data_IF_205603594286
#
_entry.id   IF_205603594286
#
_cell.length_a   1.000
_cell.length_b   1.000
_cell.length_c   1.000
_cell.angle_alpha   90.00
_cell.angle_beta   90.00
_cell.angle_gamma   90.00
#
_symmetry.space_group_name_H-M   'P 1'
#
loop_
_entity.id
_entity.type
_entity.pdbx_description
1 polymer ?
#
# COMPACT_ATOMS: atom_id res chain seq x y z
N UNK A 1 11.60 -45.90 -25.36
CA UNK A 1 10.60 -45.17 -25.20
C UNK A 1 10.78 -43.24 -25.42
N UNK A 2 11.28 -42.83 -26.12
CA UNK A 2 11.84 -41.25 -25.31
C UNK A 2 10.72 -40.48 -25.21
N UNK A 3 10.61 -39.66 -23.75
CA UNK A 3 9.98 -38.72 -23.22
C UNK A 3 9.62 -37.47 -24.55
N UNK A 4 8.36 -37.01 -24.80
CA UNK A 4 8.27 -35.52 -25.68
C UNK A 4 9.12 -34.66 -24.80
N UNK A 5 10.42 -34.22 -26.07
CA UNK A 5 10.52 -32.30 -25.80
C UNK A 5 9.58 -31.41 -25.21
N UNK A 6 9.23 -31.61 -24.65
CA UNK A 6 8.14 -30.09 -24.32
C UNK A 6 8.51 -28.98 -24.94
N UNK A 7 8.06 -28.64 -25.88
CA UNK A 7 8.10 -27.39 -26.43
C UNK A 7 8.43 -26.44 -25.59
N UNK A 8 9.73 -25.74 -25.83
CA UNK A 8 9.93 -23.85 -25.33
C UNK A 8 8.43 -23.77 -25.01
N UNK A 9 8.67 -22.90 -23.66
CA UNK A 9 7.45 -21.69 -23.52
C UNK A 9 7.48 -21.04 -24.82
N UNK A 10 6.47 -20.40 -25.20
CA UNK A 10 6.93 -18.91 -25.88
C UNK A 10 7.47 -17.95 -25.49
N UNK A 11 7.89 -17.14 -25.94
CA UNK A 11 8.61 -15.73 -25.75
C UNK A 11 7.71 -14.73 -25.59
N UNK A 12 7.97 -14.20 -24.28
CA UNK A 12 6.94 -12.72 -24.00
C UNK A 12 7.21 -11.94 -24.69
N UNK A 13 7.03 -10.80 -24.83
CA UNK A 13 6.82 -8.91 -25.09
C UNK A 13 6.09 -8.47 -24.08
N UNK A 14 6.93 -7.55 -23.46
CA UNK A 14 6.39 -6.86 -22.36
C UNK A 14 6.06 -5.76 -22.92
N UNK A 15 4.86 -5.14 -23.32
CA UNK A 15 4.48 -3.73 -23.98
C UNK A 15 4.44 -2.58 -22.70
N UNK A 16 5.03 -1.60 -22.69
CA UNK A 16 5.04 -0.45 -21.52
C UNK A 16 4.69 0.72 -21.98
N UNK A 17 3.60 1.23 -21.77
CA UNK A 17 3.43 2.84 -22.20
C UNK A 17 4.23 3.94 -21.38
N UNK A 18 4.39 4.68 -21.97
CA UNK A 18 4.98 6.15 -21.27
C UNK A 18 4.23 6.98 -20.56
N UNK A 19 3.91 8.13 -20.26
CA UNK A 19 3.15 9.28 -19.46
C UNK A 19 2.14 9.64 -20.27
N UNK A 20 0.85 8.80 -20.36
CA UNK A 20 -0.25 9.31 -21.23
C UNK A 20 -1.34 8.43 -21.13
N UNK A 21 -1.76 6.97 -20.33
CA UNK A 21 -2.67 6.89 -20.43
C UNK A 21 -3.18 6.00 -21.45
N UNK A 22 -2.27 5.11 -21.74
CA UNK A 22 -2.42 4.43 -22.87
C UNK A 22 -3.55 2.96 -22.35
N UNK A 23 -4.52 3.06 -23.07
CA UNK A 23 -5.17 1.85 -22.84
C UNK A 23 -4.62 0.09 -23.22
N UNK A 24 -5.13 -0.53 -22.60
CA UNK A 24 -4.37 -1.82 -23.15
C UNK A 24 -5.17 -2.21 -24.32
N UNK A 25 -6.13 -2.04 -25.03
CA UNK A 25 -6.15 -2.32 -25.99
C UNK A 25 -5.83 -1.41 -27.16
N UNK A 26 -5.54 -0.30 -26.48
CA UNK A 26 -4.38 0.66 -27.87
C UNK A 26 -3.18 0.06 -27.95
N UNK A 27 -2.52 -0.71 -26.84
CA UNK A 27 -1.35 -1.25 -26.75
C UNK A 27 -1.17 -2.47 -27.10
N UNK A 28 -2.13 -3.55 -27.28
CA UNK A 28 -2.08 -4.92 -28.03
C UNK A 28 -2.89 -4.21 -29.11
N UNK A 29 -2.99 -3.31 -30.34
CA UNK A 29 -3.76 -2.81 -31.36
C UNK A 29 -5.38 -4.14 -31.20
N UNK A 30 -5.86 -4.72 -29.94
CA UNK A 30 -7.29 -5.58 -29.82
C UNK A 30 -8.07 -4.87 -29.00
N UNK A 31 -9.56 -4.76 -29.32
CA UNK A 31 -10.16 -4.41 -28.91
C UNK A 31 -10.54 -5.76 -27.42
N UNK A 32 -10.16 -6.76 -27.53
CA UNK A 32 -10.59 -7.87 -26.71
C UNK A 32 -9.44 -8.09 -25.88
N UNK A 33 -9.11 -7.32 -24.71
CA UNK A 33 -8.51 -7.73 -23.91
C UNK A 33 -8.53 -8.18 -22.51
N UNK A 34 -7.72 -9.51 -21.89
CA UNK A 34 -7.60 -10.22 -20.88
C UNK A 34 -6.59 -9.46 -19.46
N UNK A 35 -7.74 -9.36 -18.50
CA UNK A 35 -6.24 -8.97 -17.18
C UNK A 35 -5.90 -10.19 -17.04
N UNK A 36 -5.12 -10.45 -16.96
CA UNK A 36 -3.76 -12.03 -16.44
C UNK A 36 -3.22 -11.50 -15.26
N UNK A 37 -2.83 -10.83 -14.83
CA UNK A 37 -2.69 -10.81 -13.43
C UNK A 37 -2.65 -8.73 -13.05
N UNK A 38 -2.82 -8.93 -11.69
CA UNK A 38 -3.01 -7.50 -11.39
C UNK A 38 -4.33 -6.89 -10.70
N UNK A 39 -5.13 -5.20 -11.10
CA UNK A 39 -6.11 -5.23 -10.73
C UNK A 39 -6.20 -4.06 -11.71
N UNK A 40 -7.33 -2.91 -11.68
CA UNK A 40 -7.81 -2.01 -12.45
C UNK A 40 -6.93 -0.64 -12.41
N UNK A 41 -6.21 -1.28 -11.03
CA UNK A 41 -4.69 0.89 -10.94
C UNK A 41 -3.68 -0.07 -11.82
N UNK A 42 -3.34 -1.11 -11.46
CA UNK A 42 -2.20 -1.47 -12.56
C UNK A 42 -2.28 -3.12 -12.71
N UNK A 43 -1.94 -3.73 -13.99
CA UNK A 43 -2.31 -4.94 -14.45
C UNK A 43 -1.31 -5.21 -15.77
N UNK A 44 -1.45 -6.76 -16.30
CA UNK A 44 -0.81 -6.71 -17.02
C UNK A 44 -2.11 -7.37 -17.84
N UNK A 45 -1.73 -6.74 -19.59
CA UNK A 45 -2.81 -7.86 -20.36
C UNK A 45 -2.32 -8.50 -21.23
N UNK A 46 -3.18 -9.69 -21.61
CA UNK A 46 -3.00 -10.00 -23.63
C UNK A 46 -4.57 -9.91 -23.57
N UNK A 47 -3.89 -9.93 -25.45
CA UNK A 47 -5.04 -10.31 -26.10
C UNK A 47 -5.77 -11.85 -25.56
N UNK A 48 -7.36 -11.51 -25.76
CA UNK A 48 -7.89 -12.86 -25.46
C UNK A 48 -7.63 -13.71 -25.95
N UNK A 49 -7.15 -13.92 -26.86
CA UNK A 49 -6.89 -15.23 -27.96
C UNK A 49 -5.59 -15.73 -27.51
N UNK A 50 -4.79 -14.93 -26.53
CA UNK A 50 -3.64 -15.54 -26.13
C UNK A 50 -3.35 -15.89 -24.77
N UNK A 51 -4.35 -15.29 -24.24
CA UNK A 51 -4.40 -16.04 -22.48
C UNK A 51 -3.87 -16.83 -22.29
N UNK A 52 -4.14 -18.45 -23.19
CA UNK A 52 -3.64 -19.79 -23.03
C UNK A 52 -2.30 -20.05 -23.71
N UNK A 53 -1.95 -18.91 -24.65
CA UNK A 53 -0.28 -19.00 -24.96
C UNK A 53 0.64 -20.14 -24.71
N UNK A 54 0.92 -20.46 -23.13
CA UNK A 54 1.74 -21.16 -22.65
C UNK A 54 1.35 -22.31 -22.63
N UNK A 55 -0.03 -22.54 -23.13
CA UNK A 55 -0.63 -24.58 -23.12
C UNK A 55 -0.76 -24.42 -24.88
N UNK A 56 -0.45 -23.67 -25.59
CA UNK A 56 0.05 -23.95 -26.57
C UNK A 56 0.93 -23.05 -27.50
N UNK A 57 2.17 -23.73 -27.09
CA UNK A 57 3.07 -22.86 -27.54
C UNK A 57 3.69 -23.38 -28.75
N UNK A 58 3.11 -24.33 -29.61
CA UNK A 58 3.21 -24.70 -31.25
C UNK A 58 2.76 -23.54 -32.34
N UNK A 59 1.33 -22.99 -31.81
CA UNK A 59 0.85 -21.73 -32.30
C UNK A 59 1.57 -20.70 -32.66
N UNK A 60 2.75 -20.48 -31.73
CA UNK A 60 3.27 -18.95 -31.80
C UNK A 60 4.80 -19.05 -31.98
N UNK A 61 5.37 -20.72 -32.83
CA UNK A 61 6.87 -20.51 -33.11
C UNK A 61 7.59 -19.68 -32.34
N UNK A 62 7.99 -18.75 -33.31
CA UNK A 62 8.98 -17.71 -32.57
C UNK A 62 8.91 -16.34 -32.54
N UNK A 63 7.05 -16.17 -32.41
CA UNK A 63 6.74 -15.33 -32.67
C UNK A 63 6.22 -15.17 -31.25
N UNK A 64 7.00 -13.65 -30.11
CA UNK A 64 6.39 -13.58 -28.72
C UNK A 64 5.41 -13.00 -28.48
N UNK A 65 4.75 -13.63 -27.57
CA UNK A 65 3.06 -13.03 -26.75
C UNK A 65 3.03 -12.07 -26.78
N UNK A 66 2.85 -10.94 -26.92
CA UNK A 66 2.30 -9.70 -26.44
C UNK A 66 1.67 -9.54 -24.71
N UNK A 67 2.19 -8.67 -24.59
CA UNK A 67 1.62 -8.44 -22.83
C UNK A 67 1.58 -7.17 -22.60
N UNK A 68 0.82 -6.24 -22.29
CA UNK A 68 0.37 -5.14 -22.03
C UNK A 68 0.41 -4.35 -20.68
N UNK A 69 1.49 -3.93 -19.97
CA UNK A 69 1.80 -3.38 -18.42
C UNK A 69 0.88 -2.03 -18.31
N UNK A 70 -0.21 -2.28 -18.09
CA UNK A 70 -1.21 -0.97 -17.81
C UNK A 70 -0.51 -0.40 -16.35
N UNK A 71 -0.06 0.96 -15.90
CA UNK A 71 0.29 1.35 -15.05
C UNK A 71 -0.37 2.56 -14.50
N UNK A 72 -1.41 3.21 -15.52
CA UNK A 72 -1.97 4.50 -15.70
C UNK A 72 -2.25 5.00 -14.21
N UNK A 73 -3.45 3.71 -13.90
CA UNK A 73 -4.01 4.09 -12.97
C UNK A 73 -3.28 4.45 -11.39
N UNK A 74 -2.15 4.37 -11.82
CA UNK A 74 -1.00 4.63 -10.50
C UNK A 74 -0.77 6.04 -10.48
N UNK A 75 -1.05 7.12 -11.57
CA UNK A 75 -0.83 8.11 -11.67
C UNK A 75 -2.45 8.96 -12.01
N UNK A 76 -3.34 8.52 -12.51
CA UNK A 76 -4.05 9.06 -12.46
C UNK A 76 -5.54 9.24 -11.52
N UNK A 77 -5.58 8.43 -10.70
CA UNK A 77 -6.29 8.48 -9.94
C UNK A 77 -6.92 8.95 -9.07
N UNK A 78 -7.94 8.58 -7.60
CA UNK A 78 -9.18 9.11 -6.28
C UNK A 78 -8.29 10.02 -5.73
N UNK A 79 -8.84 11.24 -5.18
CA UNK A 79 -8.54 12.33 -4.73
C UNK A 79 -8.21 11.78 -2.99
N UNK A 80 -8.55 10.20 -2.43
CA UNK A 80 -8.42 9.70 -1.31
C UNK A 80 -6.04 9.52 -1.38
N UNK A 81 -6.06 9.66 -2.73
CA UNK A 81 -4.33 10.23 -2.90
C UNK A 81 -3.76 11.16 -2.04
N UNK A 82 -4.38 11.73 -1.73
CA UNK A 82 -3.81 12.99 -0.27
C UNK A 82 -3.45 12.51 1.09
N UNK A 83 -4.19 11.68 1.24
CA UNK A 83 -3.76 10.70 2.61
C UNK A 83 -2.68 10.19 2.48
N UNK A 84 -1.80 9.97 1.26
CA UNK A 84 -0.28 9.46 1.31
C UNK A 84 0.44 10.27 1.80
N UNK A 85 -0.25 11.47 1.41
CA UNK A 85 1.19 12.58 2.36
C UNK A 85 1.32 12.03 3.58
N UNK A 86 0.54 11.59 4.47
CA UNK A 86 0.82 11.62 5.79
C UNK A 86 1.84 9.86 5.80
N UNK A 87 1.82 9.39 5.06
CA UNK A 87 2.71 8.05 4.73
C UNK A 87 3.54 8.05 4.02
N UNK A 88 3.75 9.69 3.22
CA UNK A 88 4.96 10.07 2.61
C UNK A 88 6.32 9.80 3.58
N UNK A 89 6.61 10.14 4.77
CA UNK A 89 7.42 9.52 5.47
C UNK A 89 7.87 7.99 5.46
N UNK A 90 7.06 7.01 5.54
CA UNK A 90 7.45 5.91 6.04
C UNK A 90 7.52 5.33 4.55
N UNK A 91 7.30 6.11 2.98
CA UNK A 91 7.32 5.61 1.74
C UNK A 91 9.05 5.55 1.45
N UNK A 92 9.60 6.97 2.12
CA UNK A 92 10.73 7.75 1.88
C UNK A 92 12.11 6.31 2.71
N UNK A 93 11.48 5.80 4.25
CA UNK A 93 11.83 4.92 4.75
C UNK A 93 12.35 3.74 3.99
N UNK A 94 11.24 3.69 3.96
CA UNK A 94 11.28 2.06 2.92
C UNK A 94 12.07 2.51 1.11
N UNK A 95 11.54 3.36 0.59
CA UNK A 95 12.84 3.54 -0.58
C UNK A 95 14.44 3.70 -0.23
N UNK A 96 14.31 4.36 0.59
CA UNK A 96 15.96 4.37 1.29
C UNK A 96 16.50 2.89 1.78
N UNK A 97 15.88 2.01 2.24
CA UNK A 97 16.20 0.65 2.23
C UNK A 97 16.47 -0.41 1.02
N UNK A 98 15.42 0.01 0.31
CA UNK A 98 15.80 -0.49 -1.18
C UNK A 98 17.18 0.05 -1.99
N UNK A 99 17.29 2.00 -1.65
CA UNK A 99 18.59 2.40 -2.18
C UNK A 99 19.97 1.87 -1.75
N UNK A 100 19.88 1.25 -0.89
CA UNK A 100 21.49 0.26 -0.55
C UNK A 100 22.46 0.16 -1.14
N UNK A 101 23.50 0.91 -1.14
CA UNK A 101 24.52 0.84 -2.20
C UNK A 101 25.26 -0.21 -2.22
N UNK A 102 25.27 -1.02 -3.63
CA UNK A 102 25.74 -2.55 -3.47
C UNK A 102 27.45 -2.67 -2.85
N UNK A 103 27.37 -2.95 -1.78
CA UNK A 103 28.68 -4.14 -1.14
C UNK A 103 28.32 -5.36 -0.67
N UNK A 104 29.37 -5.91 -0.14
CA UNK A 104 30.07 -7.37 0.01
C UNK A 104 28.97 -7.86 1.36
N UNK A 105 28.10 -8.77 1.21
CA UNK A 105 26.80 -8.39 2.22
C UNK A 105 27.28 -8.91 3.67
N UNK A 106 28.84 -8.55 3.97
CA UNK A 106 29.45 -8.68 5.57
C UNK A 106 30.12 -7.73 5.56
N UNK A 107 29.71 -6.35 4.77
CA UNK A 107 30.43 -5.12 5.55
C UNK A 107 30.12 -4.41 6.30
N UNK A 108 31.01 -4.27 7.69
CA UNK A 108 30.14 -3.47 8.71
C UNK A 108 29.15 -2.04 8.53
N UNK A 109 29.91 -1.72 7.67
CA UNK A 109 28.42 -0.25 6.67
C UNK A 109 27.29 -0.69 6.55
N UNK A 110 26.89 -1.71 5.86
CA UNK A 110 25.91 -2.50 5.32
C UNK A 110 25.06 -2.76 6.39
N UNK A 111 25.49 -3.46 7.67
CA UNK A 111 24.98 -3.81 8.50
C UNK A 111 24.48 -2.34 9.51
N UNK A 112 25.14 -1.33 9.96
CA UNK A 112 25.05 -0.07 10.02
C UNK A 112 23.71 0.61 9.79
N UNK A 113 23.54 0.59 7.94
CA UNK A 113 22.94 0.95 7.40
C UNK A 113 21.60 -0.17 7.81
N UNK A 114 21.41 -0.63 7.60
CA UNK A 114 20.02 -1.79 7.87
C UNK A 114 19.35 -0.94 8.80
N UNK A 115 20.61 -1.51 10.05
CA UNK A 115 20.05 -1.13 11.70
C UNK A 115 19.33 0.93 11.69
N UNK A 116 20.07 1.36 11.07
CA UNK A 116 19.37 3.13 11.15
C UNK A 116 18.27 3.20 10.35
N UNK A 117 18.46 2.46 8.80
CA UNK A 117 16.74 2.66 8.59
C UNK A 117 15.76 2.05 9.26
N UNK A 118 15.82 1.27 9.88
CA UNK A 118 14.81 0.68 10.95
C UNK A 118 14.73 1.05 11.96
N UNK A 119 15.88 1.43 13.00
CA UNK A 119 15.33 2.56 13.68
C UNK A 119 15.03 3.80 13.47
N UNK A 120 14.89 4.45 11.61
CA UNK A 120 14.06 5.61 11.25
C UNK A 120 13.07 5.24 11.25
N UNK A 121 12.53 3.92 10.58
CA UNK A 121 11.32 3.68 10.23
C UNK A 121 10.41 3.32 11.64
N UNK A 122 11.23 2.85 12.85
CA UNK A 122 10.67 2.69 13.96
C UNK A 122 10.69 4.07 15.12
N UNK A 123 11.24 4.84 14.69
CA UNK A 123 11.19 6.14 15.18
C UNK A 123 9.90 6.99 14.25
N UNK A 124 10.06 6.68 13.25
CA UNK A 124 8.24 7.35 12.19
C UNK A 124 6.85 7.01 13.20
N UNK A 125 7.14 5.37 13.12
CA UNK A 125 5.86 4.85 13.83
C UNK A 125 5.46 5.11 15.12
N UNK A 126 6.74 5.64 15.87
CA UNK A 126 6.38 5.94 17.54
C UNK A 126 6.06 7.72 17.58
N UNK A 127 6.70 8.12 16.45
CA UNK A 127 6.17 9.72 16.60
C UNK A 127 4.53 10.35 15.66
N UNK A 128 4.07 9.01 14.98
CA UNK A 128 2.76 9.61 14.65
C UNK A 128 1.97 8.88 15.50
N UNK A 129 2.68 7.68 15.98
CA UNK A 129 1.34 7.28 17.35
C UNK A 129 1.17 8.16 18.18
N UNK A 130 2.37 8.54 18.94
CA UNK A 130 2.79 9.63 19.77
C UNK A 130 1.70 10.77 19.53
N UNK A 131 1.83 11.62 18.09
CA UNK A 131 0.53 12.68 17.60
C UNK A 131 -0.86 11.88 18.07
N UNK A 132 -1.15 10.86 17.16
CA UNK A 132 -2.52 10.05 17.93
C UNK A 132 -2.62 10.53 19.38
N UNK A 133 -2.34 9.82 20.15
CA UNK A 133 -2.24 10.18 21.73
C UNK A 133 -2.38 11.31 22.02
N UNK A 134 -1.19 12.30 21.46
CA UNK A 134 -1.65 14.09 22.26
C UNK A 134 -2.97 14.51 21.65
N UNK A 135 -3.50 14.18 20.19
CA UNK A 135 -4.90 14.74 19.58
C UNK A 135 -5.77 14.15 20.08
N UNK A 136 -6.04 12.88 20.78
CA UNK A 136 -7.03 12.40 21.08
C UNK A 136 -7.10 12.34 22.31
N UNK A 137 -6.28 11.55 23.25
CA UNK A 137 -6.01 11.58 24.44
C UNK A 137 -6.11 13.03 25.55
N UNK A 138 -5.11 13.89 24.91
CA UNK A 138 -5.05 15.08 25.50
C UNK A 138 -5.99 15.97 25.12
N UNK A 139 -5.63 16.60 23.63
CA UNK A 139 -6.63 17.70 23.17
C UNK A 139 -7.96 17.44 23.38
N UNK A 140 -8.68 16.33 22.73
CA UNK A 140 -9.99 16.08 22.72
C UNK A 140 -10.35 15.64 23.92
N UNK A 141 -10.20 14.72 24.47
CA UNK A 141 -10.80 13.72 25.77
C UNK A 141 -10.06 14.42 27.17
N UNK A 142 -8.84 14.65 27.17
CA UNK A 142 -9.11 15.35 28.62
C UNK A 142 -9.24 16.86 28.39
N UNK A 143 -8.68 17.88 27.32
CA UNK A 143 -8.77 18.90 27.68
C UNK A 143 -10.10 20.24 27.17
N UNK A 144 -9.92 19.45 25.56
CA UNK A 144 -11.95 19.63 25.44
C UNK A 144 -13.20 19.24 26.05
N UNK A 145 -13.52 17.87 26.21
CA UNK A 145 -14.07 16.94 26.86
C UNK A 145 -14.45 17.53 27.90
N UNK A 146 -13.22 17.62 28.75
CA UNK A 146 -13.04 18.07 30.31
C UNK A 146 -13.38 19.63 30.27
N UNK A 147 -13.60 20.51 29.41
CA UNK A 147 -14.07 22.21 29.25
C UNK A 147 -15.38 22.40 28.72
N UNK A 148 -16.19 23.00 29.21
CA UNK A 148 -17.91 23.23 29.37
C UNK A 148 -18.06 23.86 27.96
N UNK A 149 -16.78 24.86 28.02
CA UNK A 149 -17.03 25.98 26.81
C UNK A 149 -16.27 25.15 25.27
N UNK A 150 -15.55 24.22 25.10
CA UNK A 150 -15.22 23.51 24.20
C UNK A 150 -16.09 22.76 23.89
N UNK A 151 -16.76 21.66 24.91
CA UNK A 151 -17.46 20.91 24.40
C UNK A 151 -19.02 21.50 24.00
N UNK A 152 -19.29 22.82 24.46
CA UNK A 152 -20.78 23.06 23.81
C UNK A 152 -20.70 23.64 22.21
N UNK A 153 -19.56 24.22 21.93
CA UNK A 153 -19.47 24.51 20.22
C UNK A 153 -18.89 22.96 19.48
N UNK A 154 -19.34 21.66 20.09
CA UNK A 154 -18.87 20.43 19.53
C UNK A 154 -19.81 19.45 19.75
N UNK A 155 -21.01 19.51 18.98
CA UNK A 155 -21.89 18.82 19.00
C UNK A 155 -21.89 17.12 19.21
N UNK A 156 -20.63 16.79 18.63
CA UNK A 156 -20.38 15.75 18.39
C UNK A 156 -19.59 14.92 19.47
N UNK A 157 -18.69 15.73 20.91
CA UNK A 157 -18.14 15.44 21.73
C UNK A 157 -19.20 16.07 23.00
N UNK A 158 -20.48 16.15 22.72
CA UNK A 158 -21.62 16.11 23.78
C UNK A 158 -21.55 15.18 24.83
N UNK A 159 -21.21 13.59 24.12
CA UNK A 159 -22.07 12.32 25.34
C UNK A 159 -20.39 12.28 26.09
N UNK A 160 -19.58 12.66 25.79
CA UNK A 160 -18.43 12.66 26.30
C UNK A 160 -17.76 14.14 26.92
N UNK A 161 -18.88 14.99 26.77
CA UNK A 161 -18.52 16.22 27.94
C UNK A 161 -18.56 15.49 29.17
N UNK A 162 -18.14 16.96 30.17
CA UNK A 162 -17.55 16.01 31.70
C UNK A 162 -19.06 17.01 32.45
N UNK A 163 -19.72 17.81 31.97
CA UNK A 163 -21.03 18.20 32.50
C UNK A 163 -22.28 17.61 31.74
N UNK A 164 -22.08 16.41 31.06
CA UNK A 164 -23.06 15.83 30.09
C UNK A 164 -23.97 14.88 31.27
N UNK A 165 -23.18 14.46 32.43
CA UNK A 165 -23.53 13.80 33.37
C UNK A 165 -24.08 12.47 33.14
N UNK A 166 -23.10 11.72 31.92
CA UNK A 166 -23.63 10.47 30.67
C UNK A 166 -22.47 9.15 31.53
N UNK A 167 -22.72 8.40 30.70
CA UNK A 167 -21.57 7.25 31.22
C UNK A 167 -20.52 7.12 30.83
N UNK A 168 -20.50 8.12 30.10
CA UNK A 168 -19.21 8.28 28.82
C UNK A 168 -18.47 9.53 29.59
N UNK A 169 -19.15 10.47 30.81
CA UNK A 169 -18.01 11.91 30.70
C UNK A 169 -17.12 11.37 32.23
N UNK A 170 -17.32 10.09 32.38
CA UNK A 170 -15.82 10.52 33.59
C UNK A 170 -14.61 10.40 33.24
N UNK A 171 -13.38 10.90 33.36
CA UNK A 171 -12.45 10.67 32.90
C UNK A 171 -11.65 9.65 32.37
N UNK A 172 -11.89 8.10 33.25
CA UNK A 172 -11.31 7.48 32.97
C UNK A 172 -12.05 6.90 31.38
N UNK A 173 -13.10 6.93 31.35
CA UNK A 173 -14.59 6.15 29.81
C UNK A 173 -13.81 7.22 28.74
N UNK A 174 -13.89 8.15 29.02
CA UNK A 174 -14.15 9.55 27.93
C UNK A 174 -12.15 9.00 27.29
N UNK A 175 -11.10 8.66 28.26
CA UNK A 175 -10.35 7.94 27.42
C UNK A 175 -9.80 6.58 26.90
N UNK A 176 -10.86 5.94 27.58
CA UNK A 176 -11.25 4.40 26.80
C UNK A 176 -11.29 4.70 25.46
N UNK A 177 -12.48 5.55 25.00
CA UNK A 177 -12.80 5.53 24.02
C UNK A 177 -11.72 6.29 22.97
N UNK A 178 -11.29 7.63 23.30
CA UNK A 178 -10.14 8.20 22.55
C UNK A 178 -9.25 7.28 21.94
N UNK A 179 -8.68 6.18 23.02
CA UNK A 179 -7.57 5.03 22.48
C UNK A 179 -8.12 4.21 21.74
N UNK A 180 -9.06 4.32 21.32
CA UNK A 180 -9.61 3.47 19.60
C UNK A 180 -9.26 4.74 18.70
N UNK A 181 -8.61 5.89 19.06
CA UNK A 181 -7.89 6.16 17.64
C UNK A 181 -6.08 6.20 17.24
N UNK A 182 -5.56 5.78 18.33
CA UNK A 182 -3.89 5.52 17.80
C UNK A 182 -4.40 3.74 17.86
N UNK A 183 -4.74 2.98 18.58
CA UNK A 183 -4.99 1.63 18.42
C UNK A 183 -5.29 1.28 16.65
N UNK A 184 -6.73 2.32 16.01
CA UNK A 184 -7.15 2.34 15.02
C UNK A 184 -6.04 2.19 13.85
N UNK A 185 -5.67 3.26 14.50
CA UNK A 185 -3.72 3.94 13.79
C UNK A 185 -2.88 2.87 13.59
N UNK A 186 -2.22 2.17 14.38
CA UNK A 186 -1.57 1.04 14.68
C UNK A 186 -1.91 0.44 14.10
N UNK A 187 -3.27 -0.50 13.44
CA UNK A 187 -4.11 -1.46 13.42
C UNK A 187 -4.06 -1.30 11.90
N UNK A 188 -4.06 0.02 11.76
CA UNK A 188 -4.04 0.24 10.33
C UNK A 188 -2.92 0.29 9.21
N UNK A 189 -1.95 0.57 9.96
CA UNK A 189 -0.12 0.37 9.87
C UNK A 189 -0.11 -0.90 9.67
N UNK A 190 -0.31 -1.35 10.84
CA UNK A 190 -0.07 -3.16 10.92
C UNK A 190 -0.75 -4.01 9.56
N UNK A 191 -2.08 -3.43 9.47
CA UNK A 191 -2.85 -4.26 8.08
C UNK A 191 -2.31 -3.82 6.50
N UNK A 192 -1.99 -2.57 6.55
CA UNK A 192 -1.15 -2.56 5.53
C UNK A 192 -0.22 -2.52 5.16
N UNK A 193 1.08 -3.03 6.07
CA UNK A 193 1.96 -3.24 5.94
C UNK A 193 1.70 -5.02 5.85
N UNK A 194 0.75 -5.89 6.29
CA UNK A 194 0.89 -7.69 5.87
C UNK A 194 0.02 -7.09 4.65
N UNK A 195 -0.77 -6.61 4.23
CA UNK A 195 -1.61 -6.52 2.71
C UNK A 195 -0.17 -6.23 1.62
N UNK A 196 0.44 -5.57 1.98
CA UNK A 196 1.67 -5.09 0.70
C UNK A 196 2.64 -6.58 0.49
N UNK A 197 3.23 -7.16 2.06
CA UNK A 197 3.83 -8.18 2.16
C UNK A 197 3.03 -9.56 1.20
N UNK A 198 1.80 -9.80 1.19
CA UNK A 198 1.25 -10.65 0.90
C UNK A 198 1.05 -10.85 -0.78
N UNK A 199 0.60 -9.43 -0.93
CA UNK A 199 0.33 -9.16 -2.20
C UNK A 199 1.45 -9.18 -3.44
N UNK A 200 2.68 -8.93 -3.07
CA UNK A 200 4.13 -8.30 -3.73
C UNK A 200 5.00 -9.61 -3.70
N UNK A 201 5.39 -9.69 -2.42
CA UNK A 201 6.57 -11.18 -2.29
C UNK A 201 6.21 -12.17 -2.41
N UNK A 202 4.70 -12.37 -2.16
CA UNK A 202 4.63 -14.22 -2.64
C UNK A 202 4.16 -15.09 -3.47
N UNK A 203 5.31 -14.06 -4.85
CA UNK A 203 5.59 -14.74 -6.28
C UNK A 203 6.66 -15.88 -5.11
N UNK A 204 6.38 -16.90 -5.59
CA UNK A 204 7.31 -18.04 -5.51
C UNK A 204 8.38 -18.09 -6.56
N UNK A 205 10.11 -17.90 -6.79
CA UNK A 205 11.09 -17.93 -7.84
C UNK A 205 10.85 -19.44 -8.48
#
# INVERSE_FOLDING_TARGET
MAKPRTAPAPALELLVHGVGGVTPQQMLDDPRTTLVTGDATAGIHRRTDDVDAEERPGEYGDRPVPEAYCWSGLTSGNGARALWLILLPFMIANLAYWMRPAAPRRHRAQVVYSVLARLLALSLTVLLTAAACELALDLVAWQCAGSPGCADNTSWLSFLAADSGGWWSTPGRRLVVAALLPVAVTGLLWWLSHRTWSAYESASP
#
